data_IF_792196387990
#
_entry.id   IF_792196387990
#
_cell.length_a   1.000
_cell.length_b   1.000
_cell.length_c   1.000
_cell.angle_alpha   90.00
_cell.angle_beta   90.00
_cell.angle_gamma   90.00
#
_symmetry.space_group_name_H-M   'P 1'
#
loop_
_entity.id
_entity.type
_entity.pdbx_description
1 polymer ?
#
# COMPACT_ATOMS: atom_id res chain seq x y z
N UNK A 1 58.33 2.69 -25.68
CA UNK A 1 59.26 2.46 -26.71
C UNK A 1 58.08 3.78 -27.50
N UNK A 2 58.86 4.91 -28.30
CA UNK A 2 58.07 6.06 -29.26
C UNK A 2 58.33 5.51 -30.32
N UNK A 3 57.76 5.83 -31.53
CA UNK A 3 58.43 7.15 -32.25
C UNK A 3 56.67 7.65 -32.87
N UNK A 4 56.72 9.36 -32.14
CA UNK A 4 57.84 10.65 -33.23
C UNK A 4 57.59 10.37 -34.67
N UNK A 5 56.82 10.98 -35.61
CA UNK A 5 56.87 12.89 -35.57
C UNK A 5 56.10 13.25 -37.22
N UNK A 6 54.69 13.75 -37.78
CA UNK A 6 55.75 15.20 -37.77
C UNK A 6 54.52 16.36 -38.36
N UNK A 7 54.36 17.79 -37.67
CA UNK A 7 54.58 18.66 -38.95
C UNK A 7 53.31 18.69 -39.89
N UNK A 8 52.62 19.47 -40.52
CA UNK A 8 53.16 21.45 -40.00
C UNK A 8 51.69 21.87 -40.64
N UNK A 9 51.19 22.98 -39.71
CA UNK A 9 50.37 24.32 -39.86
C UNK A 9 50.10 25.02 -41.20
N UNK A 10 49.17 25.54 -41.08
CA UNK A 10 48.96 26.56 -41.51
C UNK A 10 47.96 27.40 -40.97
N UNK A 11 48.69 28.71 -40.63
CA UNK A 11 47.93 30.04 -39.71
C UNK A 11 47.64 31.36 -40.65
N UNK A 12 46.57 31.75 -39.98
CA UNK A 12 46.09 33.44 -40.57
C UNK A 12 44.57 33.55 -40.87
N UNK A 13 43.54 34.44 -40.60
CA UNK A 13 43.52 35.75 -39.79
C UNK A 13 42.51 35.77 -39.54
N UNK A 14 42.46 36.62 -38.30
CA UNK A 14 41.58 37.94 -38.20
C UNK A 14 40.49 38.67 -38.87
N UNK A 15 39.62 39.04 -38.21
CA UNK A 15 39.40 39.90 -37.72
C UNK A 15 37.64 39.99 -37.01
N UNK A 16 36.73 40.42 -35.90
CA UNK A 16 35.91 40.17 -35.06
C UNK A 16 34.53 40.88 -36.13
N UNK A 17 33.11 40.95 -35.61
CA UNK A 17 31.99 41.51 -35.58
C UNK A 17 31.38 41.63 -34.78
N UNK A 18 31.33 42.62 -33.74
CA UNK A 18 30.76 42.51 -32.57
C UNK A 18 29.33 42.73 -32.83
N UNK A 19 28.19 42.65 -32.74
CA UNK A 19 26.90 43.38 -33.19
C UNK A 19 26.18 42.43 -31.90
N UNK A 20 24.90 43.61 -31.85
CA UNK A 20 24.25 43.87 -30.35
C UNK A 20 23.07 42.36 -30.68
N UNK A 21 22.76 42.13 -29.48
CA UNK A 21 21.52 41.30 -29.53
C UNK A 21 20.76 41.89 -28.39
N UNK A 22 19.67 42.87 -29.05
CA UNK A 22 18.45 42.55 -28.02
C UNK A 22 18.00 41.89 -27.40
N UNK A 23 17.48 41.89 -26.18
CA UNK A 23 16.76 40.60 -25.78
C UNK A 23 15.39 40.22 -26.79
N UNK A 24 15.01 39.24 -27.73
CA UNK A 24 13.59 39.12 -28.33
C UNK A 24 12.85 38.30 -26.61
N UNK A 25 12.02 38.62 -25.77
CA UNK A 25 11.51 37.90 -25.00
C UNK A 25 10.30 36.77 -25.31
N UNK A 26 10.99 35.62 -25.20
CA UNK A 26 10.26 34.20 -25.54
C UNK A 26 9.44 34.17 -24.28
N UNK A 27 8.34 33.79 -24.82
CA UNK A 27 7.21 33.41 -23.65
C UNK A 27 7.36 31.38 -23.57
N UNK A 28 8.54 31.63 -22.28
CA UNK A 28 8.85 29.93 -21.97
C UNK A 28 7.84 29.12 -21.24
N UNK A 29 7.17 28.47 -21.22
CA UNK A 29 6.59 27.53 -20.40
C UNK A 29 7.58 27.06 -19.37
N UNK A 30 7.64 27.63 -18.02
CA UNK A 30 8.05 27.03 -17.03
C UNK A 30 7.78 25.67 -16.47
N UNK A 31 9.65 25.00 -17.21
CA UNK A 31 9.60 23.86 -16.85
C UNK A 31 10.19 24.16 -15.50
N UNK A 32 9.15 23.10 -14.54
CA UNK A 32 10.08 23.08 -12.84
C UNK A 32 11.36 22.28 -12.81
N UNK A 33 12.04 23.12 -11.97
CA UNK A 33 13.49 22.66 -11.60
C UNK A 33 13.65 21.14 -11.67
N UNK A 34 13.59 19.81 -12.12
CA UNK A 34 14.16 18.62 -11.60
C UNK A 34 15.31 18.78 -10.38
N UNK A 35 14.00 18.82 -8.94
CA UNK A 35 14.97 18.45 -7.99
C UNK A 35 15.45 17.19 -7.60
N UNK A 36 16.93 16.57 -8.01
CA UNK A 36 17.23 15.55 -7.50
C UNK A 36 17.15 15.29 -5.89
N UNK A 37 16.10 14.82 -5.96
CA UNK A 37 15.92 14.15 -4.50
C UNK A 37 16.71 12.43 -4.68
N UNK A 38 17.57 12.09 -3.63
CA UNK A 38 18.28 11.23 -3.82
C UNK A 38 17.48 10.07 -3.83
N UNK A 39 18.05 8.99 -4.15
CA UNK A 39 17.27 7.82 -4.07
C UNK A 39 17.11 7.33 -2.90
N UNK A 40 16.51 6.12 -2.87
CA UNK A 40 15.89 5.54 -1.43
C UNK A 40 16.59 4.63 -1.30
N UNK A 41 17.44 4.44 0.26
CA UNK A 41 18.46 3.94 0.70
C UNK A 41 17.72 2.73 1.09
N UNK A 42 18.48 1.26 1.54
CA UNK A 42 18.09 0.23 2.78
C UNK A 42 17.94 1.15 3.73
N UNK A 43 18.80 2.13 4.04
CA UNK A 43 18.46 2.72 5.43
C UNK A 43 17.06 3.44 5.71
N UNK A 44 16.27 3.70 4.82
CA UNK A 44 15.43 4.43 4.50
C UNK A 44 13.76 3.46 4.66
N UNK A 45 14.31 2.18 4.03
CA UNK A 45 13.11 0.98 4.38
C UNK A 45 13.16 0.04 5.95
N UNK A 46 14.77 0.27 6.13
CA UNK A 46 14.53 0.30 7.96
C UNK A 46 14.13 1.27 8.53
N UNK A 47 13.96 2.64 8.27
CA UNK A 47 13.62 3.70 9.33
C UNK A 47 12.12 3.65 9.30
N UNK A 48 11.50 3.26 8.07
CA UNK A 48 9.95 2.76 7.99
C UNK A 48 9.59 1.75 8.40
N UNK A 49 10.31 0.69 8.69
CA UNK A 49 9.98 -0.63 9.26
C UNK A 49 9.49 -0.57 10.25
N UNK A 50 9.58 0.23 11.24
CA UNK A 50 9.41 0.53 12.33
C UNK A 50 8.16 1.76 12.69
N UNK A 51 7.44 2.21 11.46
CA UNK A 51 6.59 3.36 11.52
C UNK A 51 5.46 2.98 11.67
N UNK A 52 4.72 3.51 12.34
CA UNK A 52 2.81 3.68 12.71
C UNK A 52 1.90 4.01 11.66
N UNK A 53 1.71 3.30 10.87
CA UNK A 53 0.66 3.63 9.56
C UNK A 53 -1.07 3.94 10.10
N UNK A 54 -1.22 5.10 9.04
CA UNK A 54 -2.62 5.81 9.40
C UNK A 54 -3.81 5.70 8.06
N UNK A 55 -4.71 5.58 8.19
CA UNK A 55 -5.95 5.63 6.91
C UNK A 55 -6.74 7.03 7.13
N UNK A 56 -6.37 7.77 6.14
CA UNK A 56 -7.31 8.59 5.95
C UNK A 56 -8.30 8.27 4.65
N UNK A 57 -8.21 7.73 3.92
CA UNK A 57 -8.84 7.23 2.63
C UNK A 57 -10.37 7.52 2.82
N UNK A 58 -10.80 6.88 1.57
CA UNK A 58 -12.41 7.41 1.90
C UNK A 58 -13.65 6.36 2.23
N UNK A 59 -12.83 5.54 2.69
CA UNK A 59 -13.80 4.49 3.03
C UNK A 59 -14.23 4.39 4.64
N UNK A 60 -15.26 4.79 5.36
CA UNK A 60 -15.41 4.28 6.83
C UNK A 60 -15.90 3.18 7.04
N UNK A 61 -15.68 2.70 8.35
CA UNK A 61 -15.84 1.61 9.20
C UNK A 61 -17.26 1.07 8.69
N UNK A 62 -17.77 -0.29 8.01
CA UNK A 62 -18.77 -0.62 7.15
C UNK A 62 -19.23 -1.28 8.16
N UNK A 63 -21.02 -1.35 8.17
CA UNK A 63 -21.94 -1.64 8.69
C UNK A 63 -22.05 -2.86 8.41
N UNK A 64 -21.95 -4.20 9.38
CA UNK A 64 -22.60 -5.59 9.03
C UNK A 64 -21.53 -5.90 8.00
N UNK A 65 -20.20 -5.92 8.15
CA UNK A 65 -19.19 -6.10 7.49
C UNK A 65 -18.85 -7.63 7.09
N UNK A 66 -19.11 -8.70 6.09
CA UNK A 66 -18.52 -9.72 5.52
C UNK A 66 -17.43 -10.03 4.41
N UNK A 67 -16.52 -11.11 5.11
CA UNK A 67 -15.21 -10.84 4.34
C UNK A 67 -15.33 -12.38 3.59
N UNK A 68 -14.96 -12.56 2.00
CA UNK A 68 -14.46 -13.66 1.27
C UNK A 68 -13.21 -13.63 0.83
N UNK A 69 -12.35 -14.99 1.09
CA UNK A 69 -10.64 -14.92 0.71
C UNK A 69 -11.18 -16.27 -0.58
N UNK A 70 -10.82 -15.82 -1.22
CA UNK A 70 -10.89 -16.60 -2.96
C UNK A 70 -9.09 -16.93 -3.38
N UNK A 71 -9.24 -18.56 -2.51
CA UNK A 71 -7.70 -19.15 -2.97
C UNK A 71 -6.77 -18.87 -4.16
N UNK A 72 -8.06 -19.55 -5.71
CA UNK A 72 -7.72 -19.49 -6.53
C UNK A 72 -7.40 -18.02 -7.20
N UNK A 73 -8.67 -17.05 -6.74
CA UNK A 73 -8.70 -15.68 -7.26
C UNK A 73 -7.36 -15.06 -6.78
N UNK A 74 -6.65 -15.38 -5.73
CA UNK A 74 -5.65 -14.23 -4.98
C UNK A 74 -6.73 -12.95 -4.38
N UNK A 75 -7.77 -12.82 -3.87
CA UNK A 75 -8.73 -11.57 -3.79
C UNK A 75 -8.92 -11.92 -2.53
N UNK A 76 -8.98 -10.97 -1.58
CA UNK A 76 -10.30 -10.62 -0.33
C UNK A 76 -11.17 -9.72 -0.82
N UNK A 77 -12.35 -10.41 -0.38
CA UNK A 77 -13.48 -9.38 -1.10
C UNK A 77 -14.55 -8.99 0.73
N UNK A 78 -14.29 -7.72 0.77
CA UNK A 78 -15.03 -7.02 2.05
C UNK A 78 -16.64 -6.33 1.40
N UNK A 79 -17.89 -7.05 2.06
CA UNK A 79 -18.86 -6.44 1.29
C UNK A 79 -19.68 -5.83 2.79
N UNK A 80 -20.07 -4.49 3.15
CA UNK A 80 -20.80 -4.26 3.90
C UNK A 80 -21.31 -2.79 3.49
N UNK A 81 -22.28 -2.15 4.40
CA UNK A 81 -23.02 -1.18 4.20
C UNK A 81 -22.45 0.27 4.77
N UNK A 82 -22.81 1.18 4.01
CA UNK A 82 -21.58 2.60 4.43
C UNK A 82 -22.57 3.00 5.55
N UNK A 83 -21.88 3.91 6.98
CA UNK A 83 -22.77 4.51 7.23
C UNK A 83 -23.66 5.52 6.45
N UNK A 84 -25.21 5.94 7.15
CA UNK A 84 -26.13 6.72 6.43
C UNK A 84 -25.78 7.89 5.98
N UNK A 85 -24.54 8.51 6.75
CA UNK A 85 -24.44 9.82 6.97
C UNK A 85 -22.96 10.10 5.74
N UNK A 86 -22.31 9.10 5.38
CA UNK A 86 -21.04 9.21 4.67
C UNK A 86 -21.42 9.06 3.36
N UNK A 87 -21.01 10.46 2.68
CA UNK A 87 -21.01 9.65 0.83
C UNK A 87 -19.38 9.62 0.68
N UNK A 88 -19.27 8.57 -0.22
CA UNK A 88 -18.28 7.83 -0.57
C UNK A 88 -17.55 8.48 -1.68
N UNK A 89 -16.65 9.15 -2.12
CA UNK A 89 -15.97 9.32 -3.31
C UNK A 89 -15.42 8.46 -4.04
N UNK A 90 -15.57 8.23 -5.27
CA UNK A 90 -15.26 6.65 -6.22
C UNK A 90 -14.09 6.45 -6.03
N UNK A 91 -13.65 5.27 -5.71
CA UNK A 91 -12.72 4.58 -5.71
C UNK A 91 -12.40 3.24 -6.22
N UNK A 92 -11.43 3.10 -7.20
CA UNK A 92 -11.07 2.08 -7.63
C UNK A 92 -11.32 0.23 -7.78
N UNK A 93 -11.30 0.10 -6.38
CA UNK A 93 -11.01 -0.96 -5.81
C UNK A 93 -12.99 -1.59 -5.02
N UNK A 94 -13.34 -0.37 -5.94
CA UNK A 94 -14.91 -0.55 -4.70
C UNK A 94 -16.24 -0.05 -5.65
N UNK A 95 -17.32 -0.54 -5.81
CA UNK A 95 -18.70 -1.00 -6.34
C UNK A 95 -19.40 -0.39 -5.46
N UNK A 96 -20.49 0.08 -5.66
CA UNK A 96 -21.69 0.63 -4.63
C UNK A 96 -22.64 0.50 -5.36
N UNK A 97 -23.71 -0.65 -4.59
CA UNK A 97 -24.96 -0.54 -4.67
C UNK A 97 -25.77 0.33 -4.00
N UNK A 98 -27.56 0.51 -5.07
CA UNK A 98 -28.45 1.52 -4.98
C UNK A 98 -28.42 1.54 -2.92
N UNK A 99 -28.42 0.88 -2.45
CA UNK A 99 -29.22 0.64 -1.32
C UNK A 99 -27.72 1.09 0.11
N UNK A 100 -26.78 1.37 -1.07
CA UNK A 100 -25.57 2.23 -0.10
C UNK A 100 -24.44 0.61 0.53
N UNK A 101 -24.82 -0.53 -0.12
CA UNK A 101 -23.98 -1.32 0.11
C UNK A 101 -23.02 -1.50 -0.66
N UNK A 102 -21.37 -1.66 -0.20
CA UNK A 102 -20.31 -1.32 -0.98
C UNK A 102 -19.31 -2.76 -0.84
N UNK A 103 -18.86 -3.21 -1.83
CA UNK A 103 -18.10 -3.96 -2.78
C UNK A 103 -16.88 -3.95 -2.50
N UNK A 104 -15.64 -4.00 -1.58
CA UNK A 104 -14.61 -3.89 -1.28
C UNK A 104 -13.55 -4.57 -1.98
N UNK A 105 -12.32 -4.87 -2.90
CA UNK A 105 -11.90 -6.36 -3.06
C UNK A 105 -10.37 -5.84 -3.30
N UNK A 106 -9.91 -6.06 -2.43
CA UNK A 106 -7.76 -6.56 -2.35
C UNK A 106 -7.40 -8.02 -2.94
N UNK A 107 -6.28 -7.47 -3.46
CA UNK A 107 -5.26 -8.84 -4.15
C UNK A 107 -4.72 -8.81 -3.00
N UNK A 108 -3.99 -10.21 -2.86
CA UNK A 108 -3.59 -11.28 -1.83
C UNK A 108 -2.84 -11.86 -2.23
N UNK A 109 -1.97 -12.39 -1.38
CA UNK A 109 -0.73 -13.45 -1.68
C UNK A 109 -1.26 -14.60 -0.46
N UNK A 110 -1.57 -15.82 -1.17
CA UNK A 110 -1.76 -16.60 -0.42
C UNK A 110 -0.49 -17.88 -0.07
N UNK A 111 -0.79 -19.22 0.49
CA UNK A 111 0.29 -20.09 0.64
C UNK A 111 0.96 -20.46 -0.50
N UNK A 112 1.64 -20.63 -0.48
CA UNK A 112 2.98 -21.66 -1.76
C UNK A 112 2.18 -23.13 -1.27
N UNK A 113 2.62 -23.31 -2.81
CA UNK A 113 1.80 -24.78 -2.86
C UNK A 113 2.31 -25.89 -1.88
N UNK A 114 3.60 -26.00 -1.37
CA UNK A 114 3.96 -26.50 -0.47
C UNK A 114 3.91 -26.52 1.14
N UNK A 115 3.67 -25.14 1.48
CA UNK A 115 3.18 -24.67 2.51
C UNK A 115 1.60 -25.02 3.30
N UNK A 116 1.24 -25.16 4.08
CA UNK A 116 -0.33 -25.76 4.23
C UNK A 116 -1.37 -23.90 4.08
N UNK A 117 -1.76 -24.13 3.25
CA UNK A 117 -3.16 -23.23 3.31
C UNK A 117 -4.41 -23.14 3.84
N UNK A 118 -4.59 -21.94 4.01
CA UNK A 118 -5.94 -21.91 4.71
C UNK A 118 -7.12 -23.10 3.88
N UNK A 119 -7.67 -23.86 4.38
CA UNK A 119 -9.00 -24.85 4.24
C UNK A 119 -10.27 -23.98 3.55
N UNK A 120 -10.74 -24.34 2.83
CA UNK A 120 -12.27 -24.10 2.78
C UNK A 120 -13.02 -24.23 4.51
N UNK A 121 -12.98 -23.11 4.72
CA UNK A 121 -14.15 -23.03 6.32
C UNK A 121 -14.27 -21.58 6.48
N UNK A 122 -15.03 -21.73 7.33
CA UNK A 122 -15.51 -20.20 8.07
C UNK A 122 -14.83 -19.94 9.19
N UNK A 123 -14.20 -18.73 9.03
CA UNK A 123 -12.97 -18.36 10.67
C UNK A 123 -13.39 -17.18 11.21
N UNK A 124 -12.97 -16.79 12.27
CA UNK A 124 -13.39 -15.94 13.35
C UNK A 124 -12.14 -15.40 13.82
N UNK A 125 -12.25 -14.01 13.25
CA UNK A 125 -11.28 -12.67 14.20
C UNK A 125 -10.62 -12.69 15.19
N UNK A 126 -9.41 -13.85 16.08
CA UNK A 126 -9.19 -13.85 17.18
C UNK A 126 -7.95 -12.54 17.67
N UNK A 127 -7.34 -12.08 17.18
CA UNK A 127 -6.24 -11.27 17.19
C UNK A 127 -6.66 -9.66 16.14
N UNK A 128 -6.70 -8.54 16.87
CA UNK A 128 -5.92 -7.27 16.50
C UNK A 128 -4.73 -6.90 16.39
N UNK A 129 -3.89 -6.98 15.75
CA UNK A 129 -2.86 -5.86 16.12
C UNK A 129 -2.42 -4.73 15.56
N UNK A 130 -3.10 -4.04 15.33
CA UNK A 130 -3.28 -2.32 14.92
C UNK A 130 -1.75 -1.80 14.19
N UNK A 131 -0.48 -2.09 14.92
CA UNK A 131 0.65 -1.79 14.50
C UNK A 131 1.51 -2.77 15.27
N UNK A 132 2.26 -3.66 13.90
CA UNK A 132 3.24 -4.42 14.04
C UNK A 132 4.69 -4.14 13.84
N UNK A 133 5.13 -3.43 14.60
CA UNK A 133 6.55 -3.49 14.05
C UNK A 133 7.58 -4.46 13.76
N UNK A 134 8.57 -4.40 12.75
CA UNK A 134 9.64 -5.33 12.47
C UNK A 134 10.01 -5.79 13.67
N UNK A 135 10.28 -7.15 13.84
CA UNK A 135 11.29 -7.80 15.11
C UNK A 135 11.34 -8.93 15.29
N UNK A 136 12.21 -9.25 16.42
CA UNK A 136 11.94 -11.02 16.36
C UNK A 136 10.69 -11.90 16.57
N UNK A 137 10.08 -12.60 16.44
CA UNK A 137 8.94 -13.33 16.78
C UNK A 137 9.71 -15.10 16.56
N UNK A 138 9.11 -15.68 17.74
CA UNK A 138 8.97 -16.89 18.08
C UNK A 138 7.81 -17.88 17.81
N UNK A 139 7.88 -18.87 17.01
CA UNK A 139 7.13 -19.80 16.94
C UNK A 139 7.22 -21.20 17.12
N UNK A 140 6.40 -22.00 16.90
CA UNK A 140 6.99 -23.78 16.88
C UNK A 140 8.25 -23.82 15.98
N UNK A 141 8.29 -23.06 15.42
CA UNK A 141 9.69 -23.20 14.33
C UNK A 141 11.03 -22.77 14.29
N UNK A 142 11.01 -21.83 16.03
CA UNK A 142 11.97 -21.05 16.12
C UNK A 142 11.98 -19.86 16.43
N UNK A 143 12.99 -19.21 16.62
CA UNK A 143 13.15 -17.50 16.81
C UNK A 143 13.85 -16.56 15.58
N UNK A 144 12.67 -16.47 14.92
CA UNK A 144 13.33 -15.00 13.50
C UNK A 144 12.55 -14.02 13.42
N UNK A 145 13.65 -13.04 13.00
CA UNK A 145 13.16 -12.02 12.87
C UNK A 145 12.26 -11.95 11.59
N UNK A 146 11.26 -10.99 11.63
CA UNK A 146 9.60 -10.88 10.89
C UNK A 146 9.91 -9.71 10.57
N UNK A 147 9.97 -9.12 9.00
CA UNK A 147 9.83 -8.22 8.39
C UNK A 147 8.15 -7.48 8.99
N UNK A 148 7.58 -6.78 9.76
CA UNK A 148 6.02 -6.73 9.61
C UNK A 148 6.12 -5.31 9.38
N UNK A 149 7.10 -4.20 9.27
CA UNK A 149 6.88 -3.20 8.68
C UNK A 149 6.00 -2.07 9.04
N UNK A 150 6.11 -2.51 10.86
CA UNK A 150 4.65 -1.62 11.01
C UNK A 150 3.01 -2.14 10.77
N UNK A 151 2.92 -2.31 9.42
CA UNK A 151 1.36 -2.74 9.22
C UNK A 151 0.30 -3.88 10.46
N UNK A 152 -0.54 -3.45 9.95
CA UNK A 152 -1.58 -4.04 10.75
C UNK A 152 -1.09 -5.86 11.10
N UNK A 153 -2.17 -6.94 12.20
CA UNK A 153 -1.68 -8.00 12.31
C UNK A 153 -3.06 -8.19 12.74
N UNK A 154 -4.12 -9.20 11.55
CA UNK A 154 -5.46 -9.46 11.96
C UNK A 154 -5.84 -10.55 11.71
N UNK A 155 -5.47 -11.42 12.97
CA UNK A 155 -5.53 -12.93 12.97
C UNK A 155 -6.42 -13.59 13.22
N UNK A 156 -6.86 -14.32 12.53
CA UNK A 156 -8.47 -14.87 12.77
C UNK A 156 -7.84 -16.74 12.87
N UNK A 157 -8.59 -17.57 13.52
CA UNK A 157 -8.83 -18.99 14.20
C UNK A 157 -7.92 -19.88 13.19
N UNK A 158 -7.56 -20.96 13.77
CA UNK A 158 -6.08 -21.72 13.04
C UNK A 158 -4.92 -20.78 12.36
N UNK A 159 -4.54 -20.21 12.87
CA UNK A 159 -3.15 -19.48 12.85
C UNK A 159 -2.72 -18.97 11.69
N UNK A 160 -4.14 -18.21 11.46
CA UNK A 160 -3.74 -17.53 10.27
C UNK A 160 -4.52 -16.13 9.65
N UNK A 161 -3.57 -14.91 9.10
CA UNK A 161 -3.74 -13.21 8.76
C UNK A 161 -3.85 -12.86 8.31
N UNK A 162 -4.64 -11.58 8.17
CA UNK A 162 -4.22 -11.06 7.12
C UNK A 162 -3.19 -9.88 7.65
N UNK A 163 -2.49 -9.34 6.72
CA UNK A 163 -1.54 -8.72 7.52
C UNK A 163 -0.21 -7.67 5.75
N UNK A 164 0.43 -6.71 5.89
CA UNK A 164 0.74 -6.02 5.43
C UNK A 164 1.78 -7.01 4.11
N UNK A 165 2.78 -6.56 3.32
CA UNK A 165 3.83 -7.30 3.07
C UNK A 165 5.10 -7.75 3.26
N UNK A 166 5.56 -9.40 3.53
CA UNK A 166 6.65 -9.62 3.92
C UNK A 166 7.51 -10.05 2.44
N UNK A 167 8.10 -8.72 2.28
CA UNK A 167 9.06 -8.47 0.78
C UNK A 167 10.20 -7.87 1.52
N UNK A 168 11.25 -8.66 2.45
CA UNK A 168 12.39 -8.61 2.45
C UNK A 168 12.65 -9.89 2.92
N UNK A 169 13.61 -10.53 1.65
CA UNK A 169 14.47 -10.56 1.03
C UNK A 169 14.50 -10.56 -0.49
N UNK A 170 13.75 -10.60 -1.03
CA UNK A 170 13.60 -10.96 -2.44
C UNK A 170 12.94 -9.99 -3.44
N UNK A 171 12.97 -8.67 -2.79
CA UNK A 171 12.72 -7.38 -4.11
C UNK A 171 13.17 -7.51 -5.32
N UNK A 172 13.59 -8.33 -5.61
CA UNK A 172 14.36 -9.21 -6.95
C UNK A 172 15.17 -10.07 -5.95
N UNK A 173 15.88 -11.64 -6.61
CA UNK A 173 17.12 -12.02 -6.26
C UNK A 173 18.44 -11.29 -7.05
N UNK A 174 18.29 -10.09 -7.19
CA UNK A 174 19.20 -8.92 -7.69
C UNK A 174 19.71 -8.17 -6.48
N UNK A 175 18.76 -7.85 -5.33
CA UNK A 175 18.81 -6.66 -4.52
C UNK A 175 18.99 -5.22 -5.07
N UNK A 176 18.01 -5.11 -5.70
CA UNK A 176 17.45 -4.06 -6.33
C UNK A 176 16.30 -2.90 -6.29
N UNK A 177 15.12 -3.68 -5.37
CA UNK A 177 14.33 -2.71 -5.08
C UNK A 177 13.99 -2.84 -3.54
N UNK A 178 13.70 -1.06 -3.68
CA UNK A 178 13.95 -0.62 -2.45
C UNK A 178 12.39 -0.19 -1.49
N UNK A 179 10.95 -1.29 -2.20
CA UNK A 179 10.20 -1.11 -1.84
C UNK A 179 9.12 -2.13 -1.58
N UNK A 180 8.03 -2.42 -0.01
CA UNK A 180 7.53 -2.76 0.12
C UNK A 180 5.79 -3.41 -1.01
N UNK A 181 6.19 -4.54 -1.63
CA UNK A 181 4.88 -4.53 -2.38
C UNK A 181 4.93 -5.94 -2.41
N UNK A 182 3.48 -6.04 -2.76
CA UNK A 182 2.68 -7.48 -2.44
C UNK A 182 2.76 -7.81 -4.04
N UNK A 183 3.19 -9.36 -4.10
CA UNK A 183 3.15 -10.26 -5.55
C UNK A 183 2.21 -11.28 -4.99
N UNK A 184 1.03 -10.79 -6.08
CA UNK A 184 -0.34 -11.57 -5.82
C UNK A 184 -0.40 -13.17 -6.22
N UNK A 185 -0.36 -14.35 -5.58
CA UNK A 185 0.20 -15.44 -5.72
C UNK A 185 -0.09 -16.28 -4.66
N UNK A 186 0.96 -17.25 -4.84
CA UNK A 186 1.27 -18.21 -3.78
C UNK A 186 2.41 -17.99 -3.06
N UNK A 187 2.63 -16.98 -2.44
CA UNK A 187 3.98 -16.62 -2.01
C UNK A 187 4.56 -16.41 -0.17
N UNK A 188 3.47 -17.37 0.23
CA UNK A 188 3.57 -16.85 2.04
C UNK A 188 3.21 -18.22 2.41
N UNK A 189 3.21 -18.61 3.75
CA UNK A 189 3.63 -19.97 4.48
C UNK A 189 2.31 -20.23 4.93
N UNK A 190 1.09 -19.79 4.45
CA UNK A 190 -0.22 -20.11 4.91
C UNK A 190 -0.87 -18.67 5.60
N UNK A 191 -0.93 -17.56 5.80
CA UNK A 191 -1.40 -16.36 5.83
C UNK A 191 -1.68 -15.63 4.28
N UNK A 192 -2.86 -14.75 4.33
CA UNK A 192 -3.03 -13.96 3.33
C UNK A 192 -2.27 -12.59 3.63
N UNK A 193 -1.25 -12.22 3.01
CA UNK A 193 -0.45 -11.48 2.75
C UNK A 193 -0.76 -9.98 1.61
N UNK A 194 -1.21 -9.03 2.26
CA UNK A 194 -1.70 -7.63 1.09
C UNK A 194 -0.80 -6.53 1.23
N UNK A 195 -0.86 -6.00 0.20
CA UNK A 195 -0.42 -4.34 0.21
C UNK A 195 -0.20 -3.54 1.60
N UNK A 196 0.54 -2.70 1.98
CA UNK A 196 0.78 -2.46 3.56
C UNK A 196 -0.65 -1.95 3.78
N UNK A 197 -0.48 -0.70 3.25
CA UNK A 197 -1.94 0.32 2.77
C UNK A 197 -3.40 -0.94 3.02
N UNK A 198 -3.36 -1.80 1.75
CA UNK A 198 -4.69 -2.52 1.79
C UNK A 198 -4.85 -3.12 2.96
N UNK A 199 -3.99 -3.56 3.82
CA UNK A 199 -4.00 -3.69 5.21
C UNK A 199 -4.75 -2.90 6.66
N UNK A 200 -4.22 -1.62 6.36
CA UNK A 200 -4.65 -0.89 7.09
C UNK A 200 -6.13 -0.34 6.42
N UNK A 201 -6.14 -0.20 5.59
CA UNK A 201 -7.62 0.11 4.88
C UNK A 201 -8.47 -0.61 5.48
N UNK A 202 -8.22 -2.14 4.94
CA UNK A 202 -8.75 -3.56 5.96
C UNK A 202 -9.06 -3.41 7.22
N UNK A 203 -8.50 -2.62 7.86
CA UNK A 203 -8.81 -3.16 9.35
C UNK A 203 -9.28 -1.82 9.92
N UNK A 204 -9.28 -0.69 9.14
CA UNK A 204 -9.88 0.61 9.74
C UNK A 204 -11.67 0.13 8.47
N UNK A 205 -11.88 -0.51 7.76
CA UNK A 205 -13.34 -0.74 7.13
C UNK A 205 -14.07 -2.09 8.26
N UNK A 206 -13.21 -2.78 8.70
CA UNK A 206 -13.55 -3.92 9.83
C UNK A 206 -13.94 -3.25 11.10
N UNK A 207 -13.75 -2.02 11.19
CA UNK A 207 -13.82 -0.89 12.52
C UNK A 207 -12.75 -1.05 13.31
N UNK A 208 -11.76 -1.58 13.43
CA UNK A 208 -10.59 -1.03 14.09
C UNK A 208 -10.11 0.01 13.54
N UNK A 209 -10.16 1.76 13.80
CA UNK A 209 -9.69 2.88 13.90
C UNK A 209 -8.24 2.72 13.33
N UNK A 210 -7.98 2.98 12.38
CA UNK A 210 -6.27 3.66 11.82
C UNK A 210 -6.08 4.69 12.09
N UNK A 211 -6.67 5.21 12.92
CA UNK A 211 -6.21 7.25 12.65
C UNK A 211 -5.74 6.98 14.68
N UNK A 212 -6.19 6.22 15.11
CA UNK A 212 -5.28 6.09 16.76
C UNK A 212 -4.00 5.47 16.81
N UNK A 213 -3.39 5.79 17.88
CA UNK A 213 -2.11 5.45 17.66
C UNK A 213 -1.76 4.74 18.75
N UNK A 214 -1.61 3.30 18.41
CA UNK A 214 -1.19 2.40 18.94
C UNK A 214 -0.06 1.52 19.83
N UNK A 215 0.00 1.07 21.15
CA UNK A 215 1.16 0.72 21.36
C UNK A 215 1.78 -0.47 20.39
N UNK A 216 3.12 -0.39 20.12
CA UNK A 216 3.47 -1.46 19.19
C UNK A 216 3.14 -3.05 19.73
N UNK A 217 3.12 -3.83 18.71
CA UNK A 217 3.07 -5.18 19.04
C UNK A 217 1.90 -5.39 20.52
N UNK A 218 1.39 -4.51 20.50
CA UNK A 218 -0.22 -4.88 21.87
C UNK A 218 -1.42 -5.26 20.94
N UNK A 219 -1.88 -6.34 21.06
CA UNK A 219 -2.99 -6.92 20.78
C UNK A 219 -3.92 -5.83 21.30
N UNK A 220 -5.13 -5.67 20.57
CA UNK A 220 -6.21 -4.50 20.99
C UNK A 220 -7.51 -5.84 21.19
N UNK A 221 -8.88 -5.18 21.86
CA UNK A 221 -10.15 -5.65 21.67
C UNK A 221 -10.74 -5.94 20.11
N UNK A 222 -10.55 -6.98 20.14
CA UNK A 222 -11.35 -7.14 18.24
C UNK A 222 -12.93 -6.60 18.14
N UNK A 223 -12.57 -5.41 17.58
CA UNK A 223 -14.31 -4.60 17.25
C UNK A 223 -15.28 -5.04 16.86
N UNK A 224 -16.26 -4.96 17.00
CA UNK A 224 -17.40 -5.65 16.54
C UNK A 224 -17.71 -5.85 15.14
N UNK A 225 -16.93 -4.66 14.50
CA UNK A 225 -16.88 -4.98 13.01
C UNK A 225 -16.48 -6.29 12.72
N UNK A 226 -15.25 -6.33 13.17
CA UNK A 226 -14.72 -7.83 13.01
C UNK A 226 -15.21 -9.04 13.53
N UNK A 227 -15.38 -9.15 14.37
CA UNK A 227 -16.46 -10.08 15.42
C UNK A 227 -17.44 -10.76 14.66
N UNK A 228 -18.14 -9.46 13.92
CA UNK A 228 -19.51 -9.92 13.27
C UNK A 228 -19.11 -10.53 11.95
N UNK A 229 -18.13 -10.04 11.18
CA UNK A 229 -17.53 -10.58 10.12
C UNK A 229 -16.93 -11.64 9.69
N UNK A 230 -17.15 -13.04 10.14
CA UNK A 230 -16.19 -13.76 9.41
C UNK A 230 -15.67 -14.51 8.39
N UNK A 231 -14.77 -14.88 8.34
CA UNK A 231 -13.48 -15.00 7.26
C UNK A 231 -14.22 -15.97 6.60
N UNK A 232 -14.93 -16.32 5.49
CA UNK A 232 -15.22 -17.57 4.38
C UNK A 232 -13.66 -17.67 3.73
N UNK A 233 -12.97 -18.66 3.63
CA UNK A 233 -12.36 -19.06 2.48
C UNK A 233 -13.38 -19.99 1.86
N UNK A 234 -13.02 -19.71 0.55
CA UNK A 234 -13.38 -20.65 -0.68
C UNK A 234 -11.79 -20.97 -1.73
N UNK A 235 -12.08 -22.28 -1.90
CA UNK A 235 -10.91 -22.59 -3.03
C UNK A 235 -10.98 -22.17 -4.25
N UNK A 236 -12.19 -21.90 -4.79
CA UNK A 236 -12.76 -21.08 -5.82
C UNK A 236 -12.57 -19.84 -6.25
N UNK A 237 -12.59 -18.85 -7.25
CA UNK A 237 -12.75 -17.77 -7.84
C UNK A 237 -14.01 -17.09 -7.41
N UNK A 238 -14.08 -15.98 -6.63
CA UNK A 238 -15.39 -15.39 -5.78
C UNK A 238 -15.99 -14.86 -6.97
N UNK A 239 -17.35 -14.97 -7.16
CA UNK A 239 -18.41 -14.66 -7.81
C UNK A 239 -19.47 -12.88 -7.16
N UNK A 240 -19.23 -11.75 -8.21
CA UNK A 240 -20.32 -10.42 -7.98
C UNK A 240 -20.90 -10.41 -8.97
N UNK A 241 -22.30 -10.47 -8.79
CA UNK A 241 -23.60 -10.49 -9.75
C UNK A 241 -23.49 -11.62 -10.42
N UNK A 242 -23.10 -12.71 -10.59
CA UNK A 242 -23.29 -13.66 -11.47
C UNK A 242 -21.85 -13.94 -12.01
N UNK A 243 -21.16 -12.69 -12.12
CA UNK A 243 -19.82 -12.93 -12.50
C UNK A 243 -18.39 -13.52 -11.86
N UNK A 244 -17.46 -13.77 -12.27
CA UNK A 244 -16.12 -13.98 -11.55
C UNK A 244 -14.89 -12.79 -11.28
N UNK A 245 -14.95 -12.62 -10.27
CA UNK A 245 -14.05 -11.37 -9.39
C UNK A 245 -12.86 -11.46 -10.29
N UNK A 246 -12.02 -10.65 -10.44
CA UNK A 246 -10.55 -10.25 -10.50
C UNK A 246 -10.32 -8.75 -10.38
N UNK A 247 -8.86 -8.53 -10.34
CA UNK A 247 -8.48 -7.10 -9.57
C UNK A 247 -7.20 -6.84 -10.73
N UNK A 248 -7.57 -5.36 -11.15
CA UNK A 248 -6.81 -5.31 -11.96
C UNK A 248 -5.20 -4.50 -11.34
N UNK A 249 -3.97 -6.00 -10.75
CA UNK A 249 -3.47 -6.14 -10.08
C UNK A 249 -2.29 -6.95 -10.28
N UNK A 250 -0.96 -6.46 -10.40
CA UNK A 250 0.34 -7.63 -10.87
C UNK A 250 -0.42 -8.91 -10.52
N UNK A 251 0.37 -9.94 -11.08
CA UNK A 251 0.28 -11.71 -10.21
C UNK A 251 1.59 -12.01 -10.70
N UNK A 252 2.14 -13.16 -9.85
CA UNK A 252 2.96 -13.77 -10.27
C UNK A 252 2.47 -14.82 -11.57
N UNK A 253 3.49 -16.07 -11.84
CA UNK A 253 3.36 -16.37 -13.54
C UNK A 253 2.64 -17.25 -13.44
N UNK A 254 2.64 -18.34 -12.31
CA UNK A 254 2.26 -19.21 -11.55
C UNK A 254 0.37 -18.95 -11.63
N UNK A 255 -0.12 -18.29 -11.28
CA UNK A 255 -1.84 -17.21 -11.08
C UNK A 255 -2.30 -17.62 -12.62
N UNK A 256 -3.42 -18.16 -12.85
CA UNK A 256 -4.52 -18.50 -13.11
C UNK A 256 -5.80 -17.05 -13.29
N UNK A 257 -5.80 -16.27 -14.13
CA UNK A 257 -6.78 -15.10 -14.14
C UNK A 257 -8.05 -15.65 -14.29
N UNK A 258 -9.11 -15.73 -13.66
CA UNK A 258 -10.47 -16.01 -14.17
C UNK A 258 -10.79 -16.14 -15.93
N UNK A 259 -10.39 -14.78 -15.95
CA UNK A 259 -10.36 -14.34 -17.71
C UNK A 259 -9.96 -15.52 -18.46
N UNK A 260 -8.90 -16.34 -18.82
CA UNK A 260 -8.10 -16.95 -19.14
C UNK A 260 -8.75 -18.46 -18.91
N UNK A 261 -9.82 -18.84 -18.27
CA UNK A 261 -10.48 -20.50 -18.16
C UNK A 261 -12.01 -19.73 -18.84
N UNK A 262 -12.73 -19.03 -18.41
CA UNK A 262 -14.25 -18.64 -18.42
C UNK A 262 -14.66 -17.60 -19.30
N UNK A 263 -13.06 -16.60 -19.83
CA UNK A 263 -13.79 -15.87 -20.79
C UNK A 263 -13.53 -14.49 -20.14
N UNK A 264 -13.46 -13.44 -20.71
CA UNK A 264 -13.45 -11.74 -20.29
C UNK A 264 -15.11 -11.30 -20.02
N UNK A 265 -15.71 -11.79 -20.66
CA UNK A 265 -17.34 -11.36 -20.57
C UNK A 265 -17.74 -11.97 -19.61
N UNK A 266 -17.39 -13.17 -18.91
CA UNK A 266 -17.63 -13.41 -17.57
C UNK A 266 -16.49 -12.59 -16.19
N UNK A 267 -15.89 -12.09 -16.28
CA UNK A 267 -15.15 -11.51 -15.39
C UNK A 267 -15.86 -9.90 -15.24
N UNK A 268 -16.01 -9.78 -13.79
CA UNK A 268 -15.68 -8.76 -13.61
C UNK A 268 -14.41 -7.87 -12.79
N UNK A 269 -13.85 -7.19 -13.20
CA UNK A 269 -12.70 -6.56 -12.77
C UNK A 269 -12.90 -5.42 -11.68
N UNK A 270 -12.21 -5.32 -10.40
CA UNK A 270 -11.89 -4.59 -10.04
C UNK A 270 -10.61 -3.90 -9.78
N UNK A 271 -10.41 -2.18 -10.03
CA UNK A 271 -9.62 -1.24 -9.92
C UNK A 271 -8.50 -1.72 -8.61
N UNK A 272 -7.17 -1.36 -8.59
CA UNK A 272 -6.84 -1.70 -7.64
C UNK A 272 -5.95 0.24 -7.45
N UNK A 273 -5.25 0.09 -6.17
CA UNK A 273 -4.74 1.15 -6.07
C UNK A 273 -3.25 1.06 -5.05
N UNK A 274 -2.74 2.16 -5.34
CA UNK A 274 -1.58 2.12 -4.11
C UNK A 274 -0.72 3.42 -3.18
N UNK A 275 -0.80 3.10 -2.05
CA UNK A 275 0.03 4.58 -1.40
C UNK A 275 1.44 4.99 -1.51
N UNK A 276 1.38 6.09 -2.03
CA UNK A 276 2.40 6.89 -2.20
C UNK A 276 2.42 7.95 -1.21
N UNK A 277 3.95 7.92 -0.46
CA UNK A 277 4.17 9.23 0.29
C UNK A 277 5.02 10.19 -0.04
N UNK A 278 5.56 9.90 -1.42
CA UNK A 278 6.13 10.60 -2.43
C UNK A 278 4.93 11.58 -3.25
N UNK A 279 5.02 12.81 -3.87
CA UNK A 279 3.99 13.68 -4.60
C UNK A 279 4.58 13.04 -6.40
N UNK A 280 5.31 12.64 -6.02
CA UNK A 280 6.36 12.01 -7.64
C UNK A 280 6.09 10.20 -7.53
N UNK A 281 5.46 9.82 -6.78
CA UNK A 281 5.75 8.06 -6.76
C UNK A 281 7.25 7.50 -6.73
N UNK A 282 7.78 8.46 -6.55
CA UNK A 282 9.66 7.78 -6.28
C UNK A 282 9.23 6.32 -5.39
N UNK A 283 8.79 6.72 -4.39
CA UNK A 283 8.62 5.60 -3.50
C UNK A 283 7.66 4.06 -4.03
N UNK A 284 7.44 4.37 -5.11
CA UNK A 284 6.84 3.21 -6.04
C UNK A 284 7.71 2.25 -6.82
N UNK A 285 7.73 1.29 -7.18
CA UNK A 285 8.40 0.57 -8.13
C UNK A 285 8.57 1.27 -9.19
N UNK A 286 9.80 1.55 -9.84
CA UNK A 286 10.22 2.68 -10.99
C UNK A 286 9.93 2.04 -12.21
N UNK A 287 10.21 0.49 -12.24
CA UNK A 287 10.15 0.38 -14.07
C UNK A 287 9.37 -1.54 -14.14
N UNK A 288 8.64 -1.37 -12.94
CA UNK A 288 8.38 -2.55 -12.61
C UNK A 288 6.86 -2.76 -13.18
N UNK A 289 6.78 -3.18 -14.98
CA UNK A 289 5.76 -3.69 -15.89
C UNK A 289 5.70 -4.99 -15.82
N UNK A 290 5.10 -5.43 -14.77
CA UNK A 290 4.98 -6.84 -14.83
C UNK A 290 3.61 -6.77 -15.75
N UNK A 291 3.35 -8.03 -16.76
CA UNK A 291 2.87 -8.43 -17.60
C UNK A 291 1.27 -9.00 -16.46
N UNK A 292 0.90 -7.99 -15.81
CA UNK A 292 -0.46 -8.53 -15.34
C UNK A 292 -1.36 -7.26 -14.55
N UNK A 293 -1.71 -6.61 -15.18
CA UNK A 293 -3.17 -5.88 -15.32
C UNK A 293 -4.31 -6.45 -16.29
N UNK A 294 -5.13 -6.08 -16.72
CA UNK A 294 -5.98 -6.30 -17.67
C UNK A 294 -4.89 -7.34 -18.71
N UNK A 295 -5.45 -8.35 -18.78
CA UNK A 295 -4.81 -9.43 -20.33
C UNK A 295 -4.10 -8.61 -21.13
N UNK A 296 -2.84 -8.10 -21.82
CA UNK A 296 -2.21 -7.19 -22.68
C UNK A 296 -2.19 -6.14 -22.21
N UNK A 297 -2.80 -5.56 -21.28
CA UNK A 297 -1.97 -3.93 -20.58
C UNK A 297 -1.16 -4.20 -19.22
N UNK A 298 -0.07 -3.31 -19.51
CA UNK A 298 1.17 -3.51 -18.11
C UNK A 298 0.30 -2.46 -16.92
N UNK A 299 0.51 -2.85 -15.71
CA UNK A 299 0.15 -2.02 -14.48
C UNK A 299 1.04 -1.18 -14.24
N UNK A 300 0.79 -0.21 -14.39
CA UNK A 300 1.53 1.28 -13.61
C UNK A 300 1.61 1.49 -12.51
N UNK A 301 2.50 1.39 -12.07
CA UNK A 301 2.01 1.73 -9.92
C UNK A 301 1.52 3.13 -9.64
N UNK A 302 2.82 4.19 -10.58
CA UNK A 302 2.25 5.56 -10.88
C UNK A 302 1.01 6.04 -11.00
N UNK A 303 0.39 5.27 -12.22
CA UNK A 303 -1.03 5.15 -12.34
C UNK A 303 -2.20 4.77 -11.82
N UNK A 304 -1.89 4.24 -10.35
CA UNK A 304 -2.59 3.81 -9.08
C UNK A 304 -2.30 4.38 -8.43
N UNK A 305 -1.68 5.65 -8.10
CA UNK A 305 -1.15 5.88 -7.07
C UNK A 305 -2.23 6.65 -6.41
N UNK A 306 -2.66 6.67 -5.28
CA UNK A 306 -3.29 7.72 -4.07
C UNK A 306 -2.51 8.23 -3.13
N UNK A 307 -2.25 9.69 -3.32
CA UNK A 307 -1.99 10.39 -2.27
C UNK A 307 -3.00 10.64 -1.08
N UNK A 308 -2.25 10.44 0.45
CA UNK A 308 -2.63 10.59 1.16
C UNK A 308 -4.24 10.20 1.71
N UNK A 309 -4.34 8.49 1.74
CA UNK A 309 -4.88 7.60 1.69
C UNK A 309 -4.46 6.89 2.66
N UNK A 310 -3.46 6.75 3.07
CA UNK A 310 -2.31 6.11 3.69
C UNK A 310 -1.40 6.87 4.41
N UNK A 311 -0.71 6.89 5.62
CA UNK A 311 0.53 7.58 5.62
C UNK A 311 0.99 6.81 7.20
N UNK A 312 2.68 7.12 6.93
CA UNK A 312 3.30 6.40 7.88
C UNK A 312 3.63 7.80 9.24
N UNK A 313 3.64 7.42 10.51
CA UNK A 313 4.82 8.55 11.79
C UNK A 313 5.68 7.75 12.27
N UNK A 314 6.67 8.40 12.36
CA UNK A 314 7.57 7.87 13.16
C UNK A 314 7.84 7.68 14.44
N UNK A 315 7.91 6.57 15.40
CA UNK A 315 8.23 6.70 16.43
C UNK A 315 8.13 8.17 17.71
N UNK A 316 9.55 8.68 16.87
CA UNK A 316 9.59 10.12 17.44
C UNK A 316 8.66 11.17 17.53
N UNK A 317 7.56 10.96 17.04
CA UNK A 317 6.71 11.74 17.07
C UNK A 317 5.33 11.41 18.22
N UNK A 318 5.48 9.86 18.39
CA UNK A 318 4.36 9.22 18.93
C UNK A 318 3.65 9.99 20.22
N UNK A 319 4.83 10.37 21.16
CA UNK A 319 4.19 11.05 23.07
C UNK A 319 3.44 12.44 22.00
N UNK A 320 3.88 13.56 20.95
CA UNK A 320 3.14 14.50 20.75
C UNK A 320 1.99 14.32 19.98
N UNK A 321 1.67 13.28 19.01
CA UNK A 321 0.80 12.82 18.36
C UNK A 321 -0.19 12.05 19.41
N UNK A 322 -0.27 10.95 20.59
CA UNK A 322 -0.80 11.17 21.29
C UNK A 322 -1.51 11.68 22.24
N UNK A 323 -0.98 12.95 22.67
CA UNK A 323 -0.97 14.31 23.34
C UNK A 323 -2.45 14.52 22.40
N UNK A 324 -2.21 15.38 21.49
CA UNK A 324 -3.15 15.65 20.41
C UNK A 324 -4.29 14.75 20.10
N UNK A 325 -4.27 13.85 19.82
CA UNK A 325 -4.94 13.12 19.87
C UNK A 325 -6.04 12.86 21.19
N UNK A 326 -5.46 12.72 21.86
CA UNK A 326 -6.40 12.31 23.19
C UNK A 326 -6.91 13.81 23.40
N UNK A 327 -6.60 15.00 23.32
CA UNK A 327 -7.84 16.00 23.14
C UNK A 327 -8.76 16.06 22.14
N UNK A 328 -8.73 14.81 21.55
CA UNK A 328 -9.93 15.09 20.49
C UNK A 328 -10.59 14.73 20.73
N UNK A 329 -12.03 14.67 20.30
CA UNK A 329 -13.05 13.30 20.38
C UNK A 329 -12.83 12.05 19.64
N UNK A 330 -13.27 10.86 20.51
CA UNK A 330 -12.61 9.42 20.70
C UNK A 330 -11.51 9.09 20.09
N UNK A 331 -10.18 10.19 21.15
CA UNK A 331 -9.17 9.96 20.49
C UNK A 331 -8.30 9.65 19.53
N UNK A 332 -8.97 10.41 18.59
CA UNK A 332 -8.01 9.94 17.14
C UNK A 332 -7.75 11.03 16.39
N UNK A 333 -6.30 11.12 15.40
CA UNK A 333 -5.94 11.86 14.67
C UNK A 333 -7.08 12.34 13.83
N UNK A 334 -7.21 13.77 13.43
CA UNK A 334 -8.00 14.30 12.29
C UNK A 334 -8.05 13.75 10.62
N UNK A 335 -9.07 13.76 9.96
CA UNK A 335 -9.44 13.04 8.74
C UNK A 335 -8.44 13.40 7.95
N UNK A 336 -7.80 14.63 8.00
CA UNK A 336 -6.65 15.45 6.68
C UNK A 336 -5.20 14.98 7.59
N UNK A 337 -5.05 14.11 8.40
CA UNK A 337 -4.05 13.87 8.99
C UNK A 337 -2.70 13.77 7.59
N UNK A 338 -3.19 12.76 6.69
CA UNK A 338 -2.09 12.23 5.67
C UNK A 338 -2.03 13.55 5.16
N UNK A 339 -3.01 14.57 5.02
CA UNK A 339 -2.63 15.21 3.76
C UNK A 339 -2.20 16.20 4.33
N UNK A 340 -1.63 16.22 5.76
CA UNK A 340 -1.20 17.27 6.26
C UNK A 340 -0.02 16.62 7.44
N UNK A 341 0.56 15.41 6.89
CA UNK A 341 1.52 14.96 7.49
C UNK A 341 2.80 15.48 8.08
N UNK A 342 3.45 16.29 7.57
CA UNK A 342 4.51 16.53 7.58
C UNK A 342 4.53 18.15 8.92
N UNK A 343 3.18 18.90 8.81
CA UNK A 343 3.29 19.60 9.64
C UNK A 343 2.88 19.27 10.65
N UNK A 344 1.70 18.17 10.80
CA UNK A 344 1.73 17.69 12.52
C UNK A 344 3.11 16.69 12.58
N UNK A 345 3.86 15.86 12.65
CA UNK A 345 4.98 15.57 12.69
C UNK A 345 5.64 16.26 13.36
N UNK A 346 5.92 17.24 12.42
CA UNK A 346 6.96 18.58 13.07
C UNK A 346 6.52 19.38 14.52
N UNK A 347 5.13 19.92 14.34
CA UNK A 347 4.80 20.19 15.29
C UNK A 347 4.74 19.08 16.60
N UNK A 348 4.07 18.13 16.45
CA UNK A 348 3.97 16.87 17.70
C UNK A 348 5.83 16.72 18.09
N UNK A 349 6.47 17.01 17.20
CA UNK A 349 8.12 16.73 17.68
C UNK A 349 8.65 18.06 18.58
N UNK A 350 8.22 18.89 18.16
CA UNK A 350 7.98 20.37 18.41
C UNK A 350 7.95 20.72 19.83
N UNK A 351 7.05 19.41 20.44
CA UNK A 351 6.11 20.05 21.38
C UNK A 351 4.95 20.73 21.37
N UNK A 352 5.01 21.49 20.05
CA UNK A 352 3.70 22.55 20.06
C UNK A 352 2.48 21.97 19.68
N UNK A 353 1.21 22.79 19.45
CA UNK A 353 -0.03 22.35 19.27
C UNK A 353 -0.18 22.00 17.69
N UNK A 354 -0.42 20.63 17.21
CA UNK A 354 -0.73 20.44 15.69
C UNK A 354 -2.02 20.67 15.64
N UNK A 355 -3.09 21.00 16.35
CA UNK A 355 -4.50 21.60 15.58
C UNK A 355 -4.01 22.87 15.05
N UNK A 356 -3.05 23.67 14.85
CA UNK A 356 -2.01 25.05 13.74
C UNK A 356 -1.89 24.43 12.51
N UNK A 357 -1.72 23.07 12.16
CA UNK A 357 -1.78 22.50 11.08
C UNK A 357 -3.21 22.65 10.13
N UNK A 358 -4.03 23.91 10.04
CA UNK A 358 -4.77 24.26 9.19
C UNK A 358 -5.13 24.60 8.08
#
# INVERSE_FOLDING_TARGET
MTPTRNMMMKLARLLPLLALLAPLSTVACGAAADDDAPEATDDDLTAKSDEHWFYTGPLSALENPSVVVSLNGHTVRVTGKLPASVSLADAPHVKKAADGTVSVVYPIATAAKLSGNSREDTYNFEIAKPYRPSGMATNSSGTSFVPWGGFPFLGYNNGIAFHGPITSADSNGDGTKDVWYLMRGRVSHGCNRMNGEHAVELAHILGLTMRKIYPGNTPVTVPSGMKNAPVKVIADYDRFEGKYIDVDYPTDTGVVRPAKTFGDDKVVMFGSWVGTESPNGKDLPPDAKWEAGIAGKPYVFAAHAKQNWVCSAPKSSFEGLKKFAASRPAGVLPDDFCAKRACYIEKAKAGGDPSTCR
#
